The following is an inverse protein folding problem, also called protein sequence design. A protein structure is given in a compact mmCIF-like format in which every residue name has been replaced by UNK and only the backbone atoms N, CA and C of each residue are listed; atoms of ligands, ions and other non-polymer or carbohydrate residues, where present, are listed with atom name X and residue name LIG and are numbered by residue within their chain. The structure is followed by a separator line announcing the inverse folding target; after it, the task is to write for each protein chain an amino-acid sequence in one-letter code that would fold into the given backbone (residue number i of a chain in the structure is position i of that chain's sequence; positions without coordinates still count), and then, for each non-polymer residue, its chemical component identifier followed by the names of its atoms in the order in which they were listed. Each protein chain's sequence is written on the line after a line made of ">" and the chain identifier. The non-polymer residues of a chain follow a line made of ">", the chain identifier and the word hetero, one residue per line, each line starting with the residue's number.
data_IF_853702865594
#
_entry.id   IF_853702865594
#
_cell.length_a   1.000
_cell.length_b   1.000
_cell.length_c   1.000
_cell.angle_alpha   90.00
_cell.angle_beta   90.00
_cell.angle_gamma   90.00
#
_symmetry.space_group_name_H-M   'P 1'
#
loop_
_entity.id
_entity.type
_entity.pdbx_description
1 polymer ?
#
# COMPACT_ATOMS: atom_id res chain seq x y z
N UNK A 1 73.86 -74.65 -9.07
CA UNK A 1 74.40 -73.67 -9.19
C UNK A 1 73.43 -72.63 -8.38
N UNK A 2 73.64 -71.65 -7.66
CA UNK A 2 72.94 -70.34 -7.30
C UNK A 2 71.86 -69.85 -7.45
N UNK A 3 70.73 -69.36 -7.34
CA UNK A 3 70.45 -68.67 -6.11
C UNK A 3 69.02 -68.15 -6.27
N UNK A 4 68.03 -68.13 -4.78
CA UNK A 4 68.11 -67.10 -4.25
C UNK A 4 66.25 -66.64 -4.09
N UNK A 5 65.41 -66.45 -2.94
CA UNK A 5 64.78 -65.56 -2.67
C UNK A 5 63.45 -65.54 -3.74
N UNK A 6 62.35 -65.94 -2.84
CA UNK A 6 61.22 -65.19 -2.10
C UNK A 6 59.97 -64.13 -2.74
N UNK A 7 59.15 -64.79 -2.59
CA UNK A 7 57.91 -63.96 -1.86
C UNK A 7 56.73 -64.44 -1.84
N UNK A 8 56.00 -64.30 -0.57
CA UNK A 8 54.66 -64.72 -0.08
C UNK A 8 53.49 -63.81 -0.88
N UNK A 9 52.53 -64.55 -1.22
CA UNK A 9 50.61 -63.54 -1.18
C UNK A 9 50.10 -64.22 -2.29
N UNK A 10 49.36 -65.25 -1.78
CA UNK A 10 48.39 -65.90 -2.66
C UNK A 10 46.95 -65.08 -1.79
N UNK A 11 45.83 -64.01 -2.70
CA UNK A 11 44.72 -63.21 -1.95
C UNK A 11 44.06 -64.09 -2.94
N UNK A 12 43.04 -64.51 -3.13
CA UNK A 12 41.92 -65.31 -3.51
C UNK A 12 41.04 -64.20 -4.41
N UNK A 13 40.89 -64.02 -5.57
CA UNK A 13 40.15 -62.73 -5.92
C UNK A 13 38.82 -64.00 -6.03
N UNK A 14 37.57 -63.16 -5.82
CA UNK A 14 36.29 -63.90 -5.86
C UNK A 14 35.98 -62.69 -7.01
N UNK A 15 35.46 -63.57 -8.01
CA UNK A 15 34.66 -62.79 -9.35
C UNK A 15 33.18 -63.44 -8.90
N UNK A 16 32.12 -62.39 -8.87
CA UNK A 16 31.17 -62.25 -9.19
C UNK A 16 30.24 -61.10 -10.04
N UNK A 17 29.50 -61.82 -11.04
CA UNK A 17 29.22 -60.87 -12.18
C UNK A 17 27.89 -60.11 -11.99
N UNK A 18 28.06 -59.21 -11.76
CA UNK A 18 26.49 -58.43 -11.76
C UNK A 18 26.38 -56.84 -12.83
N UNK A 19 25.23 -57.92 -13.64
CA UNK A 19 25.05 -57.05 -14.92
C UNK A 19 24.22 -55.75 -14.82
N UNK A 20 25.24 -54.63 -14.94
CA UNK A 20 24.24 -53.23 -15.46
C UNK A 20 23.57 -52.93 -16.23
N UNK A 21 22.44 -53.05 -16.30
CA UNK A 21 21.40 -53.00 -17.96
C UNK A 21 21.67 -51.06 -17.90
N UNK A 22 22.36 -50.67 -18.09
CA UNK A 22 22.26 -49.30 -18.84
C UNK A 22 21.16 -48.76 -19.01
N UNK A 23 19.94 -47.92 -18.58
CA UNK A 23 18.76 -47.60 -18.59
C UNK A 23 18.49 -46.74 -17.50
N UNK A 24 18.39 -45.27 -18.54
CA UNK A 24 17.71 -43.82 -18.03
C UNK A 24 17.90 -43.80 -16.38
N UNK A 25 18.93 -42.86 -16.13
CA UNK A 25 19.15 -42.06 -15.09
C UNK A 25 17.88 -40.84 -15.45
N UNK A 26 16.82 -40.79 -15.16
CA UNK A 26 15.92 -39.76 -15.50
C UNK A 26 17.03 -38.48 -14.55
N UNK A 27 17.22 -37.63 -15.49
CA UNK A 27 18.32 -36.11 -14.99
C UNK A 27 16.76 -35.68 -14.34
N UNK A 28 17.28 -35.53 -12.64
CA UNK A 28 16.11 -34.94 -11.82
C UNK A 28 15.41 -33.54 -12.65
N UNK A 29 13.96 -33.36 -12.65
CA UNK A 29 13.44 -32.24 -12.64
C UNK A 29 13.91 -31.45 -11.15
N UNK A 30 14.78 -30.70 -11.71
CA UNK A 30 15.22 -29.32 -11.24
C UNK A 30 14.00 -28.96 -10.67
N UNK A 31 13.52 -28.57 -9.17
CA UNK A 31 12.33 -27.86 -8.58
C UNK A 31 13.15 -26.31 -9.10
N UNK A 32 12.06 -26.09 -10.09
CA UNK A 32 11.96 -24.64 -10.62
C UNK A 32 11.17 -23.86 -9.50
N UNK A 33 11.64 -23.49 -8.38
CA UNK A 33 10.99 -22.50 -7.61
C UNK A 33 10.30 -21.39 -8.52
N UNK A 34 9.25 -21.48 -8.58
CA UNK A 34 9.16 -19.63 -9.03
C UNK A 34 9.45 -18.16 -8.35
N UNK A 35 9.62 -17.67 -9.20
CA UNK A 35 10.05 -16.36 -8.60
C UNK A 35 9.23 -16.09 -7.55
N UNK A 36 9.52 -15.94 -6.51
CA UNK A 36 8.48 -15.37 -5.67
C UNK A 36 7.50 -13.86 -6.25
N UNK A 37 8.65 -12.63 -6.65
CA UNK A 37 7.80 -11.68 -6.55
C UNK A 37 6.96 -11.55 -8.06
N UNK A 38 7.58 -12.70 -8.91
CA UNK A 38 6.35 -12.85 -10.25
C UNK A 38 5.52 -13.64 -10.15
N UNK A 39 5.41 -14.62 -8.94
CA UNK A 39 4.25 -14.84 -8.44
C UNK A 39 3.30 -14.33 -8.16
N UNK A 40 3.30 -13.19 -7.03
CA UNK A 40 2.94 -12.59 -6.42
C UNK A 40 1.88 -11.19 -7.41
N UNK A 41 2.90 -11.08 -8.58
CA UNK A 41 2.59 -9.82 -9.72
C UNK A 41 1.05 -10.54 -10.53
N UNK A 42 1.28 -11.95 -10.89
CA UNK A 42 0.56 -12.77 -11.36
C UNK A 42 -0.84 -13.30 -10.64
N UNK A 43 -0.59 -13.62 -9.33
CA UNK A 43 -2.05 -13.31 -8.15
C UNK A 43 -2.79 -12.34 -8.12
N UNK A 44 -1.94 -11.29 -8.28
CA UNK A 44 -2.99 -9.60 -8.07
C UNK A 44 -3.00 -9.20 -9.13
N UNK A 45 -3.55 -9.94 -9.93
CA UNK A 45 -4.19 -10.31 -11.54
C UNK A 45 -2.48 -9.18 -12.76
N UNK A 46 -1.57 -9.16 -12.19
CA UNK A 46 -1.21 -8.18 -13.44
C UNK A 46 -0.10 -9.64 -14.29
N UNK A 47 0.77 -8.48 -15.26
CA UNK A 47 1.54 -9.20 -16.34
C UNK A 47 2.73 -8.84 -16.53
N UNK A 48 4.07 -10.14 -16.08
CA UNK A 48 5.37 -9.89 -16.02
C UNK A 48 6.06 -9.46 -17.60
N UNK A 49 7.10 -8.72 -17.48
CA UNK A 49 7.81 -8.60 -18.58
C UNK A 49 9.35 -7.99 -17.52
N UNK A 50 10.10 -9.17 -18.60
CA UNK A 50 11.77 -8.62 -18.25
C UNK A 50 12.24 -7.50 -18.93
N UNK A 51 13.28 -6.42 -18.44
CA UNK A 51 13.75 -5.55 -18.83
C UNK A 51 15.70 -5.71 -18.51
N UNK A 52 16.00 -5.51 -19.54
CA UNK A 52 17.49 -4.82 -19.22
C UNK A 52 17.78 -3.48 -18.74
N UNK A 53 18.34 -3.29 -17.58
CA UNK A 53 18.80 -1.89 -17.56
C UNK A 53 20.47 -2.29 -16.98
N UNK A 54 21.03 -0.78 -16.57
CA UNK A 54 22.75 -0.94 -16.27
C UNK A 54 22.47 -1.70 -15.03
N UNK A 55 21.45 -2.23 -14.31
CA UNK A 55 21.89 -2.77 -12.96
C UNK A 55 21.96 -4.42 -13.29
N UNK A 56 21.41 -4.36 -14.73
CA UNK A 56 21.07 -6.01 -14.92
C UNK A 56 19.64 -6.04 -15.42
N UNK A 57 18.93 -7.34 -14.94
CA UNK A 57 17.68 -7.46 -15.72
C UNK A 57 16.42 -7.06 -14.67
N UNK A 58 15.22 -6.49 -14.73
CA UNK A 58 14.91 -6.10 -14.02
C UNK A 58 13.32 -6.84 -14.25
N UNK A 59 12.67 -7.37 -13.79
CA UNK A 59 11.05 -7.53 -13.50
C UNK A 59 10.05 -6.52 -13.31
N UNK A 60 9.14 -6.12 -14.50
CA UNK A 60 7.98 -5.10 -14.48
C UNK A 60 7.02 -6.26 -14.18
N UNK A 61 5.86 -5.93 -13.05
CA UNK A 61 4.36 -6.11 -12.79
C UNK A 61 3.68 -5.16 -13.50
N UNK A 62 3.00 -5.50 -14.76
CA UNK A 62 2.05 -4.62 -15.78
C UNK A 62 0.49 -4.70 -15.31
N UNK A 63 -0.55 -3.54 -14.77
CA UNK A 63 -1.79 -3.32 -14.29
C UNK A 63 -2.38 -2.73 -15.48
N UNK A 64 -2.82 -2.99 -16.69
CA UNK A 64 -2.54 -2.47 -17.78
C UNK A 64 -1.82 -1.37 -18.32
N UNK A 65 -2.07 0.08 -18.42
CA UNK A 65 -0.61 0.83 -18.45
C UNK A 65 -0.16 1.06 -17.50
N UNK A 66 -0.44 0.90 -16.36
CA UNK A 66 0.50 0.87 -14.60
C UNK A 66 1.39 0.07 -14.70
N UNK A 67 2.70 0.01 -14.51
CA UNK A 67 3.93 -0.39 -13.83
C UNK A 67 4.61 -0.38 -12.82
N UNK A 68 5.05 -1.22 -12.06
CA UNK A 68 6.06 -1.03 -11.05
C UNK A 68 6.59 -2.66 -10.77
N UNK A 69 7.95 -2.20 -10.58
CA UNK A 69 9.11 -3.01 -10.49
C UNK A 69 8.56 -4.62 -9.28
N UNK A 70 8.80 -5.48 -9.35
CA UNK A 70 8.04 -6.84 -9.15
C UNK A 70 8.70 -6.69 -7.84
N UNK A 71 9.91 -6.42 -7.43
CA UNK A 71 10.13 -6.62 -5.93
C UNK A 71 9.60 -5.67 -4.88
N UNK A 72 9.69 -4.42 -6.09
CA UNK A 72 8.95 -3.42 -4.93
C UNK A 72 8.18 -3.42 -4.85
N UNK A 73 6.49 -4.53 -5.76
CA UNK A 73 5.00 -4.59 -5.70
C UNK A 73 5.85 -5.59 -4.19
N UNK A 74 6.54 -6.55 -4.57
CA UNK A 74 6.24 -7.71 -3.49
C UNK A 74 6.33 -7.27 -2.20
N UNK A 75 7.41 -6.73 -1.97
CA UNK A 75 7.82 -5.62 -0.74
C UNK A 75 6.74 -5.11 -0.43
N UNK A 76 5.55 -4.02 -0.67
CA UNK A 76 4.92 -3.21 -0.45
C UNK A 76 3.41 -4.15 0.44
N UNK A 77 3.15 -5.18 -0.86
CA UNK A 77 1.95 -6.14 -0.30
C UNK A 77 1.87 -7.52 0.01
N UNK A 78 3.09 -8.00 0.25
CA UNK A 78 3.64 -9.10 0.78
C UNK A 78 4.14 -9.04 1.94
N UNK A 79 5.33 -8.37 1.85
CA UNK A 79 5.99 -8.14 3.24
C UNK A 79 5.61 -6.72 4.30
N UNK A 80 5.09 -6.17 3.43
CA UNK A 80 3.94 -4.90 3.99
C UNK A 80 5.38 -3.93 4.40
N UNK A 81 5.70 -3.44 3.33
CA UNK A 81 7.31 -2.57 3.59
C UNK A 81 6.85 -1.36 3.47
N UNK A 82 7.07 -0.22 3.88
CA UNK A 82 6.98 1.08 3.67
C UNK A 82 8.47 1.08 2.44
N UNK A 83 8.06 1.54 1.60
CA UNK A 83 8.22 1.90 0.04
C UNK A 83 8.34 3.09 -0.78
N UNK A 84 9.74 3.63 -1.07
CA UNK A 84 9.23 5.03 -1.41
C UNK A 84 8.64 5.40 -2.49
N UNK A 85 8.71 4.35 -3.71
CA UNK A 85 8.39 4.23 -4.93
C UNK A 85 6.99 4.32 -4.59
N UNK A 86 5.86 3.27 -3.78
CA UNK A 86 4.90 3.61 -3.60
C UNK A 86 3.83 4.16 -2.64
N UNK A 87 5.07 5.48 -2.42
CA UNK A 87 4.82 6.83 -1.20
C UNK A 87 4.33 7.49 -2.12
N UNK A 88 5.36 7.75 -3.08
CA UNK A 88 5.88 8.82 -4.04
C UNK A 88 4.33 8.71 -5.19
N UNK A 89 4.13 7.31 -5.39
CA UNK A 89 2.76 6.93 -6.36
C UNK A 89 1.52 7.62 -5.88
N UNK A 90 1.09 7.77 -4.52
CA UNK A 90 -0.12 8.39 -3.69
C UNK A 90 0.53 9.53 -3.30
N UNK A 91 1.34 10.33 -3.82
CA UNK A 91 2.04 11.72 -3.56
C UNK A 91 1.13 12.41 -4.63
N UNK A 92 0.44 13.67 -4.03
CA UNK A 92 -0.12 14.40 -5.34
C UNK A 92 0.56 15.66 -4.94
N UNK A 93 1.64 16.18 -5.66
CA UNK A 93 2.61 17.37 -5.54
C UNK A 93 2.29 17.95 -7.09
N UNK A 94 1.92 19.81 -6.66
CA UNK A 94 1.78 20.24 -7.95
C UNK A 94 3.06 20.41 -8.09
N UNK A 95 3.02 19.07 -10.18
CA UNK A 95 4.12 19.75 -10.49
C UNK A 95 4.13 20.16 -11.52
N UNK A 96 4.70 21.56 -12.16
CA UNK A 96 4.58 21.84 -14.03
C UNK A 96 6.20 20.99 -14.63
N UNK A 97 6.18 20.27 -15.18
CA UNK A 97 6.91 20.26 -15.89
C UNK A 97 7.22 20.91 -17.35
N UNK A 98 8.16 20.72 -18.12
CA UNK A 98 8.55 20.61 -19.39
C UNK A 98 8.05 19.81 -20.22
N UNK A 99 9.05 19.52 -21.78
CA UNK A 99 8.78 18.41 -22.55
C UNK A 99 8.33 17.18 -21.93
N UNK A 100 8.59 16.90 -20.94
CA UNK A 100 8.42 15.46 -20.45
C UNK A 100 8.33 15.36 -19.09
N UNK A 101 7.60 15.28 -18.70
CA UNK A 101 6.82 16.15 -17.08
C UNK A 101 6.85 14.44 -16.55
N UNK A 102 6.62 13.50 -16.87
CA UNK A 102 7.02 12.46 -16.24
C UNK A 102 8.77 12.09 -15.75
N UNK A 103 9.13 12.64 -16.66
CA UNK A 103 10.40 12.31 -16.28
C UNK A 103 11.18 13.32 -15.16
N UNK A 104 10.79 13.74 -15.00
CA UNK A 104 10.79 15.90 -14.40
C UNK A 104 10.20 15.43 -13.22
N UNK A 105 8.98 14.92 -13.13
CA UNK A 105 8.24 14.60 -11.97
C UNK A 105 9.33 13.49 -10.97
N UNK A 106 9.89 12.45 -11.71
CA UNK A 106 10.85 11.08 -10.87
C UNK A 106 11.93 12.46 -10.19
N UNK A 107 12.79 13.00 -10.86
CA UNK A 107 13.91 14.11 -9.91
C UNK A 107 13.04 14.84 -8.85
N UNK A 108 11.85 15.06 -9.20
CA UNK A 108 11.86 16.07 -8.00
C UNK A 108 11.00 15.36 -7.25
N UNK A 109 10.51 13.93 -7.22
CA UNK A 109 10.52 13.59 -5.81
C UNK A 109 11.74 12.61 -5.31
N UNK A 110 12.69 12.91 -5.98
CA UNK A 110 14.06 12.63 -5.08
C UNK A 110 14.42 11.12 -5.93
N UNK A 111 13.78 10.81 -6.68
CA UNK A 111 14.37 9.51 -8.16
C UNK A 111 14.93 10.31 -8.76
N UNK A 112 15.62 9.07 -9.04
CA UNK A 112 16.64 8.80 -10.71
C UNK A 112 16.15 7.90 -11.67
N UNK A 113 16.13 8.84 -12.61
CA UNK A 113 15.47 7.93 -13.89
C UNK A 113 16.42 7.19 -14.69
N UNK A 114 15.83 6.07 -14.81
CA UNK A 114 16.67 4.95 -15.16
C UNK A 114 15.98 4.27 -16.90
N UNK A 115 16.31 4.36 -17.91
CA UNK A 115 15.73 4.00 -19.20
C UNK A 115 16.50 2.11 -19.08
N UNK A 116 15.11 1.56 -18.92
CA UNK A 116 15.21 -0.07 -19.23
C UNK A 116 14.79 -0.09 -20.58
N UNK A 117 14.91 -1.75 -21.26
CA UNK A 117 14.59 -2.04 -22.50
C UNK A 117 14.05 -3.77 -22.42
N UNK A 118 13.65 -3.58 -23.22
CA UNK A 118 13.32 -4.99 -23.83
C UNK A 118 12.94 -5.41 -25.40
N UNK A 119 13.35 -6.63 -25.79
CA UNK A 119 13.05 -7.06 -27.17
C UNK A 119 11.34 -6.03 -27.96
N UNK A 120 10.63 -5.88 -27.24
CA UNK A 120 9.33 -4.98 -27.43
C UNK A 120 9.29 -3.77 -27.23
N UNK A 121 9.84 -3.37 -26.29
CA UNK A 121 9.97 -1.41 -25.92
C UNK A 121 10.99 -1.17 -24.78
N UNK A 122 10.91 -0.01 -24.59
CA UNK A 122 11.80 1.07 -23.57
C UNK A 122 10.67 1.44 -22.34
N UNK A 123 11.36 1.09 -21.14
CA UNK A 123 10.63 1.71 -20.20
C UNK A 123 11.44 2.72 -19.42
N UNK A 124 11.03 3.69 -18.90
CA UNK A 124 12.03 5.15 -18.58
C UNK A 124 11.26 4.34 -16.87
N UNK A 125 12.09 4.18 -16.35
CA UNK A 125 11.73 3.34 -14.90
C UNK A 125 12.18 5.12 -13.50
N UNK A 126 11.42 5.27 -12.63
CA UNK A 126 11.92 6.08 -11.66
C UNK A 126 12.28 5.41 -10.20
N UNK A 127 13.99 5.25 -9.94
CA UNK A 127 14.75 4.84 -8.80
C UNK A 127 14.58 5.73 -7.76
N UNK A 128 14.40 5.17 -6.56
CA UNK A 128 14.63 5.73 -5.24
C UNK A 128 15.80 5.19 -4.48
N UNK A 129 16.14 5.71 -3.29
CA UNK A 129 17.13 5.84 -2.52
C UNK A 129 17.00 4.47 -1.73
N UNK A 130 16.41 3.76 -1.91
CA UNK A 130 15.88 2.24 -1.45
C UNK A 130 15.73 1.40 -2.10
N UNK A 131 16.16 1.39 -3.37
CA UNK A 131 16.10 0.75 -4.59
C UNK A 131 14.25 0.39 -5.19
N UNK A 132 13.78 0.65 -4.34
CA UNK A 132 12.30 0.65 -5.06
C UNK A 132 12.64 1.16 -6.91
N UNK A 133 11.77 1.09 -7.54
CA UNK A 133 11.22 0.95 -9.02
C UNK A 133 9.91 1.07 -9.40
N UNK A 134 9.39 2.42 -9.84
CA UNK A 134 8.15 2.44 -10.47
C UNK A 134 8.14 2.78 -11.82
N UNK A 135 7.41 3.03 -12.72
CA UNK A 135 7.72 3.41 -14.19
C UNK A 135 7.18 4.53 -14.04
N UNK A 136 8.27 5.52 -14.50
CA UNK A 136 8.08 7.15 -14.51
C UNK A 136 6.43 7.63 -14.81
N UNK A 137 6.02 7.10 -16.07
CA UNK A 137 4.45 7.50 -16.58
C UNK A 137 3.46 7.20 -15.42
N UNK A 138 3.93 6.06 -14.70
CA UNK A 138 2.66 5.53 -13.80
C UNK A 138 3.06 6.51 -12.20
N UNK A 139 4.33 6.89 -11.84
CA UNK A 139 4.53 7.70 -10.68
C UNK A 139 3.91 9.00 -10.96
N UNK A 140 3.86 9.20 -12.24
CA UNK A 140 3.66 10.86 -12.46
C UNK A 140 1.92 10.74 -12.38
N UNK A 141 1.57 9.75 -12.82
CA UNK A 141 -0.31 9.69 -13.42
C UNK A 141 -0.81 9.48 -11.91
N UNK A 142 -0.31 8.91 -11.07
CA UNK A 142 -0.61 8.26 -9.99
C UNK A 142 -2.10 7.42 -9.87
N UNK A 143 -2.80 6.87 -8.78
CA UNK A 143 -4.23 5.81 -8.63
C UNK A 143 -4.94 6.69 -8.71
N UNK A 144 -5.29 7.74 -9.38
CA UNK A 144 -6.71 8.00 -9.60
C UNK A 144 -6.69 8.46 -11.43
N UNK A 145 -6.01 8.42 -11.91
CA UNK A 145 -5.24 7.91 -13.91
C UNK A 145 -6.45 6.87 -14.04
N UNK A 146 -7.52 6.80 -15.31
CA UNK A 146 -8.12 5.94 -15.58
C UNK A 146 -6.66 4.83 -16.62
N UNK A 147 -7.35 3.66 -15.77
CA UNK A 147 -6.30 2.27 -16.24
C UNK A 147 -4.99 2.39 -15.25
N UNK A 148 -5.19 3.08 -14.37
CA UNK A 148 -3.81 3.14 -12.86
C UNK A 148 -4.43 2.54 -11.73
N UNK A 149 -5.98 2.87 -11.60
CA UNK A 149 -7.01 2.35 -10.30
C UNK A 149 -6.03 0.92 -9.39
N UNK A 150 -6.14 -0.17 -10.46
CA UNK A 150 -6.09 -1.22 -9.94
C UNK A 150 -5.03 -1.42 -8.65
N UNK A 151 -3.40 -0.64 -9.66
CA UNK A 151 -2.35 -0.62 -8.50
C UNK A 151 -2.77 0.20 -7.60
N UNK A 152 -3.42 1.19 -7.50
CA UNK A 152 -3.67 2.09 -6.53
C UNK A 152 -4.41 1.13 -5.26
N UNK A 153 -5.34 0.36 -5.91
CA UNK A 153 -6.21 -0.90 -5.16
C UNK A 153 -5.51 -1.51 -4.11
N UNK A 154 -4.47 -2.16 -4.63
CA UNK A 154 -3.35 -3.02 -4.71
C UNK A 154 -2.24 -2.35 -3.55
N UNK A 155 -2.05 -1.11 -3.72
CA UNK A 155 -0.79 -0.68 -3.11
C UNK A 155 -1.47 -0.13 -1.40
N UNK A 156 -2.92 -0.04 -1.67
CA UNK A 156 -3.28 0.68 -0.43
C UNK A 156 -4.81 0.05 -0.16
N UNK A 157 -5.04 -1.20 -0.08
CA UNK A 157 -6.25 -1.89 0.12
C UNK A 157 -7.16 -1.47 1.07
N UNK A 158 -6.51 -0.55 2.21
CA UNK A 158 -6.80 0.17 3.25
C UNK A 158 -7.66 1.89 3.00
N UNK A 159 -7.33 2.14 1.44
CA UNK A 159 -8.20 2.84 1.44
C UNK A 159 -9.79 2.82 1.49
N UNK A 160 -10.43 2.10 1.60
CA UNK A 160 -11.57 1.74 2.16
C UNK A 160 -12.10 3.07 2.99
N UNK A 161 -13.15 4.05 2.52
CA UNK A 161 -13.31 4.78 3.87
C UNK A 161 -14.04 3.93 4.30
N UNK A 162 -13.90 3.92 5.52
CA UNK A 162 -15.13 3.36 6.92
C UNK A 162 -15.73 4.65 6.74
N UNK A 163 -17.05 4.10 6.21
CA UNK A 163 -17.75 4.87 6.28
C UNK A 163 -18.17 5.06 8.30
N UNK A 164 -17.67 5.27 9.36
CA UNK A 164 -18.16 5.38 10.33
C UNK A 164 -19.87 5.95 10.83
N UNK A 165 -20.21 4.74 10.76
CA UNK A 165 -21.37 4.99 11.66
C UNK A 165 -21.16 5.19 13.01
N UNK A 166 -20.86 6.27 13.58
CA UNK A 166 -20.67 6.66 15.42
C UNK A 166 -22.47 6.26 15.40
N UNK A 167 -22.54 5.70 16.39
CA UNK A 167 -23.75 5.52 16.90
C UNK A 167 -24.84 6.47 17.41
N UNK A 168 -25.68 6.91 17.10
CA UNK A 168 -26.17 7.98 17.08
C UNK A 168 -27.18 8.02 18.81
N UNK A 169 -26.24 8.78 19.62
CA UNK A 169 -27.06 8.86 20.53
C UNK A 169 -28.15 9.56 21.07
N UNK A 170 -29.23 8.55 21.54
CA UNK A 170 -31.16 8.46 21.31
C UNK A 170 -31.22 10.22 21.66
N UNK A 171 -30.70 10.67 22.27
CA UNK A 171 -30.73 12.26 23.24
C UNK A 171 -30.46 13.31 22.02
N UNK A 172 -29.58 12.83 21.16
CA UNK A 172 -29.55 13.92 19.89
C UNK A 172 -30.49 13.75 19.10
N UNK A 173 -30.83 12.13 18.34
CA UNK A 173 -31.84 12.11 17.51
C UNK A 173 -33.15 12.78 18.25
N UNK A 174 -33.44 12.76 19.26
CA UNK A 174 -34.78 13.03 19.47
C UNK A 174 -34.54 14.77 19.42
N UNK A 175 -33.49 15.39 19.42
CA UNK A 175 -32.84 16.73 19.43
C UNK A 175 -33.17 16.87 17.52
N UNK A 176 -33.28 15.99 16.66
CA UNK A 176 -32.55 16.35 15.54
C UNK A 176 -31.51 16.42 15.02
N UNK A 177 -29.97 16.10 15.55
CA UNK A 177 -28.59 16.36 15.19
C UNK A 177 -28.62 14.52 14.82
N UNK A 178 -27.90 14.98 13.28
CA UNK A 178 -27.21 13.80 12.66
C UNK A 178 -25.84 14.45 12.62
N UNK A 179 -25.00 13.50 12.77
CA UNK A 179 -23.42 13.89 12.55
C UNK A 179 -22.82 13.10 11.53
N UNK A 180 -22.20 13.01 10.23
CA UNK A 180 -21.83 11.98 9.85
C UNK A 180 -20.10 12.62 9.22
N UNK A 181 -19.05 11.85 10.27
CA UNK A 181 -17.64 11.81 10.31
C UNK A 181 -17.21 10.45 9.53
N UNK A 182 -16.62 10.63 7.92
CA UNK A 182 -16.08 10.04 7.58
C UNK A 182 -14.53 9.83 7.90
N UNK A 183 -13.98 8.77 8.30
CA UNK A 183 -12.54 8.45 8.72
C UNK A 183 -11.87 8.14 7.27
N UNK A 184 -10.96 8.24 6.58
CA UNK A 184 -9.78 8.09 5.81
C UNK A 184 -8.35 7.97 6.51
N UNK A 185 -8.09 6.69 6.35
CA UNK A 185 -6.88 6.34 6.80
C UNK A 185 -5.95 6.46 5.55
N UNK A 186 -5.34 8.09 5.78
CA UNK A 186 -4.04 8.27 4.49
C UNK A 186 -2.70 7.42 4.47
N UNK A 187 -2.58 6.34 3.81
CA UNK A 187 -1.19 5.72 4.05
C UNK A 187 -0.02 6.71 3.52
N UNK A 188 -0.78 7.38 2.80
CA UNK A 188 0.12 8.68 1.79
C UNK A 188 1.04 9.44 2.71
N UNK A 189 -0.01 9.71 3.67
CA UNK A 189 0.23 10.67 4.68
C UNK A 189 0.70 10.19 6.08
N UNK A 190 0.62 8.83 6.06
CA UNK A 190 1.28 7.82 7.45
C UNK A 190 0.12 8.41 8.41
N UNK A 191 -1.22 8.89 8.19
CA UNK A 191 -2.00 9.68 9.27
C UNK A 191 -3.48 9.56 9.34
N UNK A 192 -4.15 9.14 10.12
CA UNK A 192 -5.59 8.78 9.89
C UNK A 192 -6.05 10.68 9.67
N UNK A 193 -7.20 10.78 8.65
CA UNK A 193 -7.85 11.81 8.18
C UNK A 193 -9.06 11.73 8.67
N UNK A 194 -9.81 12.67 9.36
CA UNK A 194 -11.01 12.79 9.95
C UNK A 194 -11.44 13.72 8.86
N UNK A 195 -12.65 13.36 7.98
CA UNK A 195 -13.44 14.53 7.23
C UNK A 195 -14.58 14.41 7.87
N UNK A 196 -15.25 15.86 8.23
CA UNK A 196 -16.48 15.81 8.70
C UNK A 196 -17.61 16.07 7.14
N UNK A 197 -18.26 15.93 6.64
CA UNK A 197 -18.63 16.16 5.68
C UNK A 197 -20.13 17.08 5.66
N UNK A 198 -20.47 17.48 4.93
CA UNK A 198 -21.06 18.89 4.84
C UNK A 198 -22.69 18.59 4.85
N UNK A 199 -22.90 18.29 5.92
CA UNK A 199 -24.51 17.99 6.29
C UNK A 199 -25.24 18.70 7.45
N UNK A 200 -26.84 19.45 6.26
CA UNK A 200 -27.53 20.11 7.11
C UNK A 200 -28.06 19.36 8.26
N UNK A 201 -27.79 19.68 9.14
CA UNK A 201 -28.61 19.39 10.66
C UNK A 201 -29.82 20.29 11.03
N UNK A 202 -30.28 19.21 10.76
CA UNK A 202 -32.40 20.10 11.20
C UNK A 202 -31.77 20.46 12.71
N UNK A 203 -31.86 21.35 13.54
CA UNK A 203 -31.83 21.09 14.79
C UNK A 203 -33.53 21.28 14.99
N UNK A 204 -33.50 21.53 16.71
CA UNK A 204 -35.15 21.37 16.79
C UNK A 204 -35.72 22.75 16.16
N UNK A 205 -37.49 22.90 15.80
CA UNK A 205 -37.93 23.75 15.35
C UNK A 205 -37.78 25.54 15.41
N UNK A 206 -36.86 25.69 16.84
CA UNK A 206 -36.86 26.80 16.86
C UNK A 206 -35.03 27.30 16.59
N UNK A 207 -34.65 26.31 16.15
CA UNK A 207 -32.96 26.29 16.29
C UNK A 207 -31.86 26.71 15.02
N UNK A 208 -33.25 26.65 13.68
CA UNK A 208 -32.79 26.80 12.15
C UNK A 208 -31.59 25.77 11.41
N UNK A 209 -31.22 25.21 10.58
CA UNK A 209 -30.65 24.50 9.79
C UNK A 209 -28.91 25.12 9.86
N UNK A 210 -28.12 24.51 9.88
CA UNK A 210 -26.89 24.47 10.32
C UNK A 210 -25.97 24.07 9.33
N UNK A 211 -24.89 24.72 8.24
CA UNK A 211 -24.31 23.90 7.04
C UNK A 211 -22.99 24.04 8.30
N UNK A 212 -22.19 22.59 8.22
CA UNK A 212 -20.75 22.78 8.70
C UNK A 212 -19.79 22.19 7.67
N UNK A 213 -19.00 23.63 7.24
CA UNK A 213 -18.24 23.62 6.75
C UNK A 213 -16.84 22.62 6.80
N UNK A 214 -17.10 22.15 5.54
CA UNK A 214 -15.60 21.08 5.72
C UNK A 214 -14.41 21.09 6.56
N UNK A 215 -13.98 20.82 7.30
CA UNK A 215 -12.74 20.86 7.98
C UNK A 215 -11.85 19.26 8.43
N UNK A 216 -10.81 19.35 7.90
CA UNK A 216 -9.67 18.12 8.35
C UNK A 216 -8.77 17.90 9.91
N UNK A 217 -8.82 17.14 10.02
CA UNK A 217 -8.04 17.16 11.33
C UNK A 217 -6.95 15.99 11.16
N UNK A 218 -5.67 16.42 11.58
CA UNK A 218 -4.73 15.40 11.44
C UNK A 218 -4.18 15.13 12.72
N UNK A 219 -4.56 13.66 13.13
CA UNK A 219 -3.68 13.17 14.13
C UNK A 219 -2.12 12.74 14.21
N UNK A 220 -1.61 12.93 14.96
CA UNK A 220 -1.76 13.37 16.14
C UNK A 220 -2.25 15.17 16.59
N UNK A 221 -3.52 15.67 17.30
CA UNK A 221 -3.36 17.02 17.11
C UNK A 221 -4.45 17.31 17.55
N UNK A 222 -4.40 18.96 16.86
CA UNK A 222 -5.60 20.20 17.46
C UNK A 222 -7.25 19.54 17.47
N UNK A 223 -8.21 19.55 18.12
CA UNK A 223 -9.55 19.21 17.98
C UNK A 223 -9.85 19.73 16.41
N UNK A 224 -10.78 19.21 15.85
CA UNK A 224 -11.81 19.84 15.17
C UNK A 224 -12.73 20.94 15.60
N UNK A 225 -12.95 22.43 15.98
CA UNK A 225 -13.93 23.17 16.57
C UNK A 225 -14.32 23.77 15.19
N UNK A 226 -15.61 23.90 15.75
CA UNK A 226 -16.63 24.09 14.84
C UNK A 226 -17.36 25.06 15.37
N UNK A 227 -17.61 26.49 15.38
CA UNK A 227 -18.35 27.46 16.31
C UNK A 227 -19.20 28.23 15.16
N UNK A 228 -20.51 28.09 15.73
CA UNK A 228 -22.00 29.22 15.47
C UNK A 228 -21.79 30.47 16.05
N UNK A 229 -22.61 31.14 15.82
CA UNK A 229 -23.32 32.24 16.70
C UNK A 229 -23.42 31.78 18.04
N UNK A 230 -24.27 30.74 18.01
CA UNK A 230 -24.84 30.21 19.57
C UNK A 230 -24.45 29.12 20.12
N UNK A 231 -23.32 28.17 19.59
CA UNK A 231 -22.49 27.15 19.82
C UNK A 231 -21.26 27.01 19.14
N UNK A 232 -20.81 25.63 20.13
CA UNK A 232 -19.29 25.42 19.93
C UNK A 232 -19.09 23.73 19.76
N UNK A 233 -19.20 23.40 18.36
CA UNK A 233 -18.86 21.73 18.48
C UNK A 233 -17.10 21.52 18.78
N UNK A 234 -16.86 20.95 19.31
CA UNK A 234 -15.27 20.55 19.84
C UNK A 234 -15.37 18.88 19.56
N UNK A 235 -14.44 18.06 18.20
CA UNK A 235 -14.47 16.78 17.69
C UNK A 235 -12.89 16.45 18.43
N UNK A 236 -12.45 15.72 19.57
CA UNK A 236 -11.06 15.34 19.73
C UNK A 236 -11.39 13.55 19.12
N UNK A 237 -10.47 13.26 17.96
CA UNK A 237 -9.96 11.65 17.80
C UNK A 237 -9.09 11.54 18.61
N UNK A 238 -9.24 10.42 19.40
CA UNK A 238 -7.88 9.61 19.88
C UNK A 238 -7.76 8.06 18.86
N UNK A 239 -6.26 8.37 19.10
CA UNK A 239 -5.60 7.18 18.62
C UNK A 239 -6.40 6.03 18.25
N UNK A 240 -6.88 5.40 16.95
CA UNK A 240 -7.21 3.70 16.58
C UNK A 240 -6.05 3.01 17.15
N UNK A 241 -5.99 2.19 17.88
CA UNK A 241 -5.63 1.13 18.00
C UNK A 241 -6.42 -0.02 17.17
N UNK A 242 -5.50 -0.92 16.17
CA UNK A 242 -6.19 -2.05 15.42
C UNK A 242 -7.11 -2.34 16.56
N UNK A 243 -8.54 -2.42 16.30
CA UNK A 243 -9.58 -3.19 17.52
C UNK A 243 -10.15 -2.20 18.56
N UNK A 244 -9.51 -1.28 18.41
CA UNK A 244 -10.04 0.04 19.91
C UNK A 244 -10.94 0.81 19.16
N UNK A 245 -12.16 1.29 20.13
CA UNK A 245 -12.78 2.22 19.87
C UNK A 245 -12.20 3.44 19.85
N UNK A 246 -12.50 4.75 19.04
CA UNK A 246 -12.26 5.93 19.03
C UNK A 246 -13.08 6.70 19.85
N UNK A 247 -12.86 7.23 21.12
CA UNK A 247 -13.68 8.17 21.87
C UNK A 247 -13.46 9.49 21.14
N UNK A 248 -14.85 10.14 20.43
CA UNK A 248 -15.39 10.92 20.17
C UNK A 248 -15.45 11.57 21.03
N UNK A 249 -14.85 12.94 21.69
CA UNK A 249 -15.75 13.40 22.49
C UNK A 249 -16.18 14.51 21.93
N UNK A 250 -17.37 15.28 21.92
CA UNK A 250 -18.11 16.06 21.37
C UNK A 250 -18.92 17.24 22.73
N UNK A 251 -18.41 18.16 22.62
CA UNK A 251 -19.18 19.45 23.37
C UNK A 251 -19.89 20.25 22.69
N UNK A 252 -21.39 20.48 23.01
CA UNK A 252 -22.46 21.09 22.10
C UNK A 252 -22.38 22.40 23.30
N UNK A 253 -21.58 23.70 22.89
CA UNK A 253 -22.67 24.83 23.66
C UNK A 253 -23.91 25.54 23.08
N UNK A 254 -24.65 26.01 23.73
CA UNK A 254 -26.08 26.55 23.12
C UNK A 254 -26.37 27.48 23.93
N UNK A 255 -25.62 29.16 23.77
CA UNK A 255 -26.33 29.70 24.92
C UNK A 255 -25.34 29.25 26.45
N UNK A 256 -25.85 29.70 27.73
CA UNK A 256 -25.44 29.02 28.58
C UNK A 256 -25.81 27.83 28.94
N UNK A 257 -26.40 26.85 28.19
CA UNK A 257 -26.40 25.54 28.22
C UNK A 257 -25.04 24.84 27.64
N UNK A 258 -24.06 23.99 28.53
CA UNK A 258 -23.50 23.10 27.86
C UNK A 258 -23.97 21.77 27.81
N UNK A 259 -23.82 20.61 26.82
CA UNK A 259 -24.27 19.37 26.66
C UNK A 259 -22.21 18.46 26.12
N UNK A 260 -21.65 17.70 27.11
CA UNK A 260 -20.74 16.97 26.61
C UNK A 260 -20.93 15.53 27.43
N UNK A 261 -20.76 15.20 25.75
CA UNK A 261 -20.77 13.92 25.64
C UNK A 261 -19.43 12.83 24.83
N UNK A 262 -19.22 11.66 25.22
CA UNK A 262 -18.54 10.88 24.74
C UNK A 262 -18.92 9.59 23.62
N UNK A 263 -18.97 10.13 22.33
CA UNK A 263 -19.18 8.81 21.46
C UNK A 263 -18.04 7.58 21.12
N UNK A 264 -18.85 6.82 21.56
CA UNK A 264 -17.92 5.33 21.09
C UNK A 264 -18.06 5.22 19.94
N UNK A 265 -16.95 5.54 18.55
CA UNK A 265 -16.97 4.91 17.15
C UNK A 265 -16.52 3.72 17.07
N UNK A 266 -16.73 2.79 16.33
CA UNK A 266 -16.47 1.35 16.65
C UNK A 266 -15.87 0.84 15.26
N UNK A 267 -14.38 1.15 14.83
CA UNK A 267 -13.72 1.08 13.74
C UNK A 267 -14.28 -0.69 13.51
N UNK A 268 -14.44 -0.65 12.19
CA UNK A 268 -15.05 -2.34 11.44
C UNK A 268 -13.56 -2.70 10.94
N UNK A 269 -13.40 -3.93 11.80
CA UNK A 269 -12.40 -4.80 11.37
C UNK A 269 -11.69 -4.68 9.98
#
# INVERSE_FOLDING_TARGET
>A
MKTLQTFLGAAVLISGASAFAGGGSSVGDAVRIPNPSSQNCVQLGGTVQIFNGSAGQAGFCFFGPAAIEEWTLFRATMQREQVQATEAFFLKMPYVGDENPALGYCEYMGGKVETLSSSRRKLHACRFSDNSLIETETLFSGPKRRGYERLGEILNPMAVIHELECFQDPDLRDAGFTLQINYEYSRAANRHVARVQEQSIAGPRDVGTYIVSKKDAQYPGSPLIYQGPDFKITVWVASPREGAYTDAHMTLKAGERTISRSMNCLFPR
#
